data_IF_632495638607
#
_entry.id   IF_632495638607
#
_cell.length_a   1.000
_cell.length_b   1.000
_cell.length_c   1.000
_cell.angle_alpha   90.00
_cell.angle_beta   90.00
_cell.angle_gamma   90.00
#
_symmetry.space_group_name_H-M   'P 1'
#
loop_
_entity.id
_entity.type
_entity.pdbx_description
1 polymer ?
#
# COMPACT_ATOMS: atom_id res chain seq x y z
N UNK A 1 17.04 -18.55 -14.34
CA UNK A 1 17.39 -17.48 -14.19
C UNK A 1 17.36 -16.21 -15.50
N UNK A 2 16.62 -15.84 -15.06
CA UNK A 2 15.81 -14.12 -16.46
C UNK A 2 16.59 -13.36 -15.87
N UNK A 3 17.81 -13.20 -17.12
CA UNK A 3 18.93 -11.85 -16.83
C UNK A 3 17.52 -10.55 -17.38
N UNK A 4 16.85 -9.83 -16.52
CA UNK A 4 16.30 -8.81 -17.03
C UNK A 4 17.38 -7.83 -16.58
N UNK A 5 17.11 -6.58 -17.36
CA UNK A 5 17.81 -5.55 -17.21
C UNK A 5 17.31 -4.64 -16.24
N UNK A 6 17.88 -3.91 -15.41
CA UNK A 6 17.63 -2.42 -14.64
C UNK A 6 16.90 -1.60 -14.67
N UNK A 7 16.69 -1.30 -16.02
CA UNK A 7 15.52 -0.33 -16.42
C UNK A 7 14.07 -1.20 -16.77
N UNK A 8 14.29 -2.55 -17.51
CA UNK A 8 13.19 -3.50 -17.03
C UNK A 8 12.58 -4.07 -15.98
N UNK A 9 13.63 -3.77 -14.44
CA UNK A 9 13.20 -3.65 -13.25
C UNK A 9 12.45 -2.55 -12.63
N UNK A 10 13.06 -1.15 -13.07
CA UNK A 10 12.51 0.04 -12.63
C UNK A 10 11.20 0.06 -12.97
N UNK A 11 11.22 0.03 -14.28
CA UNK A 11 9.22 -0.10 -15.05
C UNK A 11 8.50 -1.12 -14.01
N UNK A 12 9.48 -2.44 -14.35
CA UNK A 12 8.19 -3.55 -13.47
C UNK A 12 7.61 -2.96 -12.30
N UNK A 13 8.46 -2.12 -11.92
CA UNK A 13 8.42 -1.38 -10.34
C UNK A 13 7.42 -0.37 -10.57
N UNK A 14 7.72 0.30 -11.25
CA UNK A 14 6.61 1.50 -11.50
C UNK A 14 5.20 1.15 -12.00
N UNK A 15 5.14 0.11 -12.72
CA UNK A 15 3.61 -0.60 -13.31
C UNK A 15 3.22 -1.26 -11.86
N UNK A 16 3.74 -2.41 -10.81
CA UNK A 16 3.20 -2.86 -9.46
C UNK A 16 3.09 -1.94 -9.04
N UNK A 17 3.47 -0.66 -8.55
CA UNK A 17 3.14 0.70 -7.98
C UNK A 17 1.61 1.60 -8.57
N UNK A 18 1.72 1.76 -9.38
CA UNK A 18 0.59 1.70 -10.58
C UNK A 18 -0.77 1.21 -10.18
N UNK A 19 -0.45 0.10 -10.50
CA UNK A 19 -1.41 -1.14 -10.19
C UNK A 19 -1.73 -1.58 -8.70
N UNK A 20 -0.99 -1.12 -7.82
CA UNK A 20 -1.08 -1.12 -6.31
C UNK A 20 -2.13 0.60 -6.23
N UNK A 21 -1.67 1.41 -6.92
CA UNK A 21 -2.06 3.16 -6.42
C UNK A 21 -3.85 2.87 -7.50
N UNK A 22 -3.80 2.43 -8.66
CA UNK A 22 -4.66 2.32 -9.44
C UNK A 22 -6.29 1.53 -8.35
N UNK A 23 -5.31 0.44 -7.91
CA UNK A 23 -6.54 -0.68 -7.09
C UNK A 23 -7.02 -0.05 -5.94
N UNK A 24 -6.23 0.89 -5.37
CA UNK A 24 -6.44 1.16 -3.43
C UNK A 24 -7.12 2.59 -3.69
N UNK A 25 -7.12 3.60 -4.78
CA UNK A 25 -8.16 4.78 -5.16
C UNK A 25 -9.66 4.04 -5.59
N UNK A 26 -9.38 3.23 -6.61
CA UNK A 26 -10.61 2.27 -7.09
C UNK A 26 -11.50 1.84 -5.69
N UNK A 27 -10.94 1.33 -4.70
CA UNK A 27 -11.74 1.20 -3.92
C UNK A 27 -12.38 2.14 -2.90
N UNK A 28 -11.15 3.00 -2.37
CA UNK A 28 -11.22 3.83 -1.92
C UNK A 28 -12.46 5.18 -2.46
N UNK A 29 -12.65 5.30 -3.52
CA UNK A 29 -13.79 5.96 -4.19
C UNK A 29 -14.91 5.84 -3.66
N UNK A 30 -15.34 4.39 -4.12
CA UNK A 30 -16.70 3.43 -3.43
C UNK A 30 -17.04 3.99 -2.41
N UNK A 31 -15.86 4.14 -1.17
CA UNK A 31 -15.99 4.62 -0.05
C UNK A 31 -16.88 5.71 -0.05
N UNK A 32 -15.71 6.78 -0.88
CA UNK A 32 -16.51 8.20 -0.74
C UNK A 32 -17.47 8.19 -0.83
N UNK A 33 -18.21 8.05 -1.47
CA UNK A 33 -19.59 7.75 -2.46
C UNK A 33 -20.45 7.29 -1.60
N UNK A 34 -20.33 6.16 -1.02
CA UNK A 34 -21.31 5.39 0.04
C UNK A 34 -21.13 6.51 1.73
N UNK A 35 -20.30 7.45 1.70
CA UNK A 35 -20.26 7.89 2.93
C UNK A 35 -21.42 9.10 2.32
N UNK A 36 -20.58 9.81 1.65
CA UNK A 36 -21.15 10.84 1.08
C UNK A 36 -22.90 10.65 0.58
N UNK A 37 -23.43 9.79 -0.02
CA UNK A 37 -24.73 9.43 0.23
C UNK A 37 -25.80 9.30 1.59
N UNK A 38 -24.94 8.42 2.45
CA UNK A 38 -25.53 8.22 3.97
C UNK A 38 -25.86 9.45 4.38
N UNK A 39 -24.65 10.50 4.47
CA UNK A 39 -24.26 11.34 5.58
C UNK A 39 -24.51 12.77 4.95
N UNK A 40 -24.83 13.06 3.62
CA UNK A 40 -24.70 14.08 3.07
C UNK A 40 -23.48 15.50 3.10
N UNK A 41 -22.45 14.68 3.77
CA UNK A 41 -21.27 15.56 4.36
C UNK A 41 -19.95 14.89 4.53
N UNK A 42 -18.61 15.44 3.65
CA UNK A 42 -17.83 14.59 3.96
C UNK A 42 -16.74 14.97 5.72
N UNK A 43 -16.92 15.58 5.93
CA UNK A 43 -16.79 16.24 7.17
C UNK A 43 -17.46 15.99 8.57
N UNK A 44 -17.95 15.40 8.43
CA UNK A 44 -18.72 14.67 10.00
C UNK A 44 -17.82 13.30 10.79
N UNK A 45 -17.10 13.88 11.56
CA UNK A 45 -16.83 12.98 12.17
C UNK A 45 -17.25 12.64 13.79
N UNK A 46 -18.47 13.01 14.15
CA UNK A 46 -19.12 11.87 15.41
C UNK A 46 -20.80 11.45 14.60
N UNK A 47 -21.45 10.65 15.78
CA UNK A 47 -22.18 9.81 15.52
C UNK A 47 -22.36 9.14 14.40
N UNK A 48 -21.48 8.46 13.46
CA UNK A 48 -21.27 7.53 12.56
C UNK A 48 -21.46 6.03 12.79
N UNK A 49 -22.35 5.31 11.73
CA UNK A 49 -22.10 3.95 11.82
C UNK A 49 -21.30 3.53 11.45
N UNK A 50 -20.46 4.30 10.25
CA UNK A 50 -19.36 4.51 9.05
C UNK A 50 -18.56 4.98 9.41
N UNK A 51 -17.07 4.26 9.36
CA UNK A 51 -15.94 5.02 9.97
C UNK A 51 -15.75 6.36 8.91
N UNK A 52 -15.27 7.93 9.03
CA UNK A 52 -14.91 8.54 7.52
C UNK A 52 -13.50 8.22 6.72
N UNK A 53 -13.73 8.09 5.72
CA UNK A 53 -13.20 7.36 4.89
C UNK A 53 -11.44 7.97 5.43
N UNK A 54 -11.39 9.28 5.36
CA UNK A 54 -10.36 10.22 5.76
C UNK A 54 -9.58 9.77 6.79
N UNK A 55 -10.15 8.81 7.75
CA UNK A 55 -9.27 8.55 8.83
C UNK A 55 -8.92 6.94 8.93
N UNK A 56 -9.36 6.82 7.79
CA UNK A 56 -9.21 4.96 7.57
C UNK A 56 -7.86 4.53 7.18
N UNK A 57 -7.43 3.52 7.77
CA UNK A 57 -6.13 2.58 6.57
C UNK A 57 -5.45 2.96 5.46
N UNK A 58 -7.36 2.50 4.80
CA UNK A 58 -7.05 2.75 3.36
C UNK A 58 -6.68 3.90 2.71
N UNK A 59 -6.69 5.04 3.33
CA UNK A 59 -6.94 6.64 2.75
C UNK A 59 -5.20 6.71 2.84
N UNK A 60 -4.62 6.13 3.91
CA UNK A 60 -2.98 6.63 4.05
C UNK A 60 -2.71 5.33 3.31
N UNK A 61 -3.05 4.12 3.27
CA UNK A 61 -2.38 3.32 2.35
C UNK A 61 -2.43 3.91 0.67
N UNK A 62 -3.83 4.17 0.19
CA UNK A 62 -3.36 4.96 -0.94
C UNK A 62 -2.62 6.21 -1.61
N UNK A 63 -2.26 6.80 -0.24
CA UNK A 63 -1.50 7.87 -0.48
C UNK A 63 -0.18 7.62 -0.41
N UNK A 64 0.20 6.39 0.52
CA UNK A 64 1.39 5.82 0.23
C UNK A 64 1.66 5.35 -1.16
N UNK A 65 0.62 4.92 -2.05
CA UNK A 65 0.96 3.96 -3.34
C UNK A 65 1.28 5.22 -4.11
N UNK A 66 0.56 6.32 -3.94
CA UNK A 66 1.44 7.38 -4.93
C UNK A 66 2.78 8.26 -4.59
N UNK A 67 3.07 8.45 -3.17
CA UNK A 67 4.34 8.36 -2.62
C UNK A 67 5.12 7.61 -3.42
N UNK A 68 4.88 6.77 -3.55
CA UNK A 68 5.90 5.70 -3.85
C UNK A 68 6.20 5.54 -5.17
N UNK A 69 4.66 5.94 -5.92
CA UNK A 69 4.51 5.79 -7.26
C UNK A 69 5.73 7.21 -8.07
N UNK A 70 5.41 8.33 -7.66
CA UNK A 70 6.23 9.19 -7.72
C UNK A 70 7.60 9.11 -7.59
N UNK A 71 8.16 8.43 -6.61
CA UNK A 71 9.37 7.97 -6.14
C UNK A 71 10.03 7.29 -6.73
N UNK A 72 9.31 6.22 -7.46
CA UNK A 72 9.61 4.83 -8.45
C UNK A 72 10.35 5.46 -10.11
N UNK A 73 8.89 6.81 -10.44
CA UNK A 73 9.20 7.41 -11.66
C UNK A 73 10.24 8.44 -11.35
N UNK A 74 10.62 9.69 -10.46
CA UNK A 74 12.30 9.87 -10.44
C UNK A 74 13.04 9.22 -10.82
N UNK A 75 12.88 8.03 -9.75
CA UNK A 75 14.56 6.77 -9.97
C UNK A 75 14.29 6.17 -11.45
N UNK A 76 13.78 6.18 -12.67
CA UNK A 76 13.81 6.15 -13.94
C UNK A 76 14.21 6.49 -14.48
N UNK A 77 14.24 7.72 -13.77
CA UNK A 77 15.38 9.33 -14.93
C UNK A 77 16.50 9.07 -13.90
N UNK A 78 16.71 9.23 -13.02
CA UNK A 78 18.18 9.33 -11.98
C UNK A 78 18.16 8.06 -11.59
N UNK A 79 18.81 7.13 -11.53
CA UNK A 79 18.93 5.64 -10.85
C UNK A 79 20.31 5.93 -9.84
N UNK A 80 19.70 6.10 -8.35
CA UNK A 80 20.97 6.52 -8.32
C UNK A 80 20.33 5.66 -6.75
N UNK A 81 21.55 4.89 -6.03
CA UNK A 81 21.63 3.74 -4.93
C UNK A 81 21.28 4.33 -3.95
N UNK A 82 21.26 5.62 -3.43
CA UNK A 82 20.91 5.93 -2.17
C UNK A 82 19.29 6.45 -2.08
N UNK A 83 18.90 6.86 -3.57
CA UNK A 83 17.27 6.59 -3.90
C UNK A 83 16.31 5.54 -3.36
N UNK A 84 16.91 4.66 -4.11
CA UNK A 84 16.50 3.00 -3.84
C UNK A 84 16.54 2.74 -3.15
N UNK A 85 17.57 2.94 -1.62
CA UNK A 85 17.65 2.15 -0.59
C UNK A 85 16.46 3.08 0.34
N UNK A 86 16.02 4.23 -0.13
CA UNK A 86 14.93 4.88 0.76
C UNK A 86 13.59 4.48 0.32
N UNK A 87 13.81 4.11 -0.71
CA UNK A 87 12.34 3.76 -1.41
C UNK A 87 12.21 2.59 -1.08
N UNK A 88 13.20 1.46 -1.09
CA UNK A 88 12.90 0.13 -0.10
C UNK A 88 12.41 0.60 1.02
N UNK A 89 13.19 1.40 2.04
CA UNK A 89 12.93 1.22 3.03
C UNK A 89 11.24 1.81 3.52
N UNK A 90 10.78 2.90 2.19
CA UNK A 90 8.98 3.22 2.51
C UNK A 90 8.41 1.86 2.20
N UNK A 91 8.42 1.32 1.31
CA UNK A 91 8.57 0.57 0.86
C UNK A 91 7.66 -0.77 1.79
N UNK A 92 8.73 -1.22 2.48
CA UNK A 92 9.16 -1.78 4.09
C UNK A 92 7.89 -1.45 4.85
N UNK A 93 8.25 0.06 5.01
CA UNK A 93 7.12 0.82 6.10
C UNK A 93 5.62 0.56 5.39
N UNK A 94 5.21 0.36 4.26
CA UNK A 94 3.95 0.47 3.91
C UNK A 94 3.64 -1.52 4.03
N UNK A 95 4.79 -2.18 3.70
CA UNK A 95 4.18 -3.92 4.01
C UNK A 95 4.15 -3.72 5.49
N UNK A 96 4.80 -3.39 6.54
CA UNK A 96 4.64 -3.39 8.13
C UNK A 96 3.29 -2.92 8.56
N UNK A 97 2.72 -1.66 7.90
CA UNK A 97 1.57 -0.60 7.92
C UNK A 97 0.37 -1.87 7.53
N UNK A 98 0.84 -2.47 6.34
CA UNK A 98 -0.51 -2.57 5.60
C UNK A 98 -0.78 -4.39 6.49
N UNK A 99 0.71 -4.87 6.82
CA UNK A 99 0.33 -5.89 7.70
C UNK A 99 0.11 -6.09 8.80
N UNK A 100 0.15 -4.67 9.54
CA UNK A 100 -0.75 -4.66 10.82
C UNK A 100 -2.41 -4.54 11.28
N UNK A 101 -2.83 -3.90 9.98
CA UNK A 101 -3.87 -3.67 9.80
C UNK A 101 -4.86 -4.69 9.26
N UNK A 102 -4.07 -5.40 8.80
CA UNK A 102 -4.60 -6.96 8.06
C UNK A 102 -5.04 -8.17 9.14
N UNK A 103 -3.48 -7.60 10.04
CA UNK A 103 -3.11 -9.06 11.42
C UNK A 103 -4.66 -8.23 12.08
N UNK A 104 -4.95 -6.80 12.26
CA UNK A 104 -5.88 -6.21 13.49
C UNK A 104 -7.19 -7.02 12.66
N UNK A 105 -7.65 -7.09 11.53
CA UNK A 105 -8.29 -7.69 11.15
C UNK A 105 -8.66 -9.17 11.05
N UNK A 106 -7.71 -10.02 11.18
CA UNK A 106 -7.77 -10.89 11.39
C UNK A 106 -8.10 -11.19 12.74
N UNK A 107 -7.52 -10.76 13.72
CA UNK A 107 -7.72 -11.23 14.90
C UNK A 107 -9.02 -10.53 15.22
N UNK A 108 -9.98 -9.83 14.82
CA UNK A 108 -11.24 -9.29 15.17
C UNK A 108 -11.97 -10.45 14.30
N UNK A 109 -11.67 -10.78 12.91
CA UNK A 109 -12.48 -11.69 12.81
C UNK A 109 -12.42 -12.98 13.17
N UNK A 110 -11.23 -13.54 13.86
CA UNK A 110 -11.32 -14.53 15.12
C UNK A 110 -11.65 -14.83 16.45
N UNK A 111 -12.30 -13.07 16.17
CA UNK A 111 -12.79 -12.96 17.98
C UNK A 111 -12.07 -13.00 18.82
N UNK A 112 -10.27 -12.78 18.89
CA UNK A 112 -9.01 -12.98 19.79
C UNK A 112 -9.08 -11.85 20.00
N UNK A 113 -9.68 -10.95 19.92
CA UNK A 113 -10.00 -9.61 21.40
C UNK A 113 -11.01 -9.42 21.42
N UNK A 114 -10.78 -9.65 23.05
CA UNK A 114 -12.62 -9.42 23.59
C UNK A 114 -12.62 -8.02 23.70
N UNK A 115 -13.72 -7.01 22.85
CA UNK A 115 -14.24 -6.28 22.77
C UNK A 115 -15.34 -6.06 21.91
N UNK A 116 -15.66 -4.35 21.71
CA UNK A 116 -16.30 -4.05 20.63
C UNK A 116 -15.37 -3.59 19.63
N UNK A 117 -14.84 -4.39 18.67
CA UNK A 117 -14.29 -3.53 17.68
C UNK A 117 -14.48 -2.51 17.00
N UNK A 118 -13.45 -1.57 16.87
CA UNK A 118 -13.58 -0.27 16.17
C UNK A 118 -12.86 -0.72 15.13
N UNK A 119 -13.96 -0.39 13.56
CA UNK A 119 -13.40 -1.41 12.22
C UNK A 119 -12.45 0.33 11.64
N UNK A 120 -11.14 -0.51 11.76
CA UNK A 120 -10.33 0.17 11.46
C UNK A 120 -9.98 0.09 9.83
N UNK A 121 -10.70 -0.92 9.11
CA UNK A 121 -11.17 -1.20 7.48
C UNK A 121 -12.10 -0.56 6.87
N UNK A 122 -11.70 -0.51 5.63
CA UNK A 122 -13.09 0.28 5.09
C UNK A 122 -14.22 -1.07 4.56
N UNK A 123 -14.24 -2.37 4.88
CA UNK A 123 -15.07 -3.90 4.90
C UNK A 123 -14.73 -4.44 6.55
N UNK A 124 -15.55 -4.09 7.33
CA UNK A 124 -15.74 -5.10 7.82
C UNK A 124 -16.97 -6.31 8.10
N UNK A 125 -16.27 -7.44 8.60
CA UNK A 125 -17.17 -8.50 8.74
C UNK A 125 -16.82 -9.80 7.21
N UNK A 126 -15.79 -9.11 6.16
CA UNK A 126 -15.79 -10.20 5.29
C UNK A 126 -14.20 -10.88 5.57
N UNK A 127 -14.11 -12.10 4.83
CA UNK A 127 -12.52 -12.71 5.07
C UNK A 127 -11.58 -11.76 4.51
N UNK A 128 -10.41 -12.05 5.49
CA UNK A 128 -9.43 -11.07 5.89
C UNK A 128 -8.66 -11.07 4.63
N UNK A 129 -8.64 -12.04 3.89
CA UNK A 129 -8.15 -12.20 2.54
C UNK A 129 -8.77 -11.99 1.22
N UNK A 130 -9.57 -11.49 1.47
CA UNK A 130 -10.45 -10.75 0.44
C UNK A 130 -10.49 -9.41 0.89
N UNK A 131 -10.48 -8.85 1.66
CA UNK A 131 -10.12 -7.35 2.07
C UNK A 131 -8.94 -6.79 1.39
N UNK A 132 -9.05 -5.46 0.74
CA UNK A 132 -8.52 -4.05 -0.23
C UNK A 132 -7.49 -4.17 0.47
N UNK A 133 -7.67 -4.03 2.14
CA UNK A 133 -5.83 -4.08 2.74
C UNK A 133 -5.11 -5.15 2.58
N UNK A 134 -5.82 -6.44 1.72
CA UNK A 134 -4.44 -7.47 2.26
C UNK A 134 -3.92 -7.58 0.85
N UNK A 135 -4.76 -6.65 -0.67
CA UNK A 135 -4.80 -6.97 -1.91
C UNK A 135 -3.72 -5.87 -1.76
N UNK A 136 -3.60 -4.83 -1.26
CA UNK A 136 -2.78 -3.87 -1.20
C UNK A 136 -1.12 -3.97 -0.50
N UNK A 137 -1.25 -5.01 0.65
CA UNK A 137 -0.10 -5.88 1.47
C UNK A 137 0.49 -6.47 -0.04
N UNK A 138 -0.11 -7.19 -0.38
CA UNK A 138 0.49 -8.17 -1.72
C UNK A 138 0.48 -7.00 -2.39
N UNK A 139 0.46 -6.27 -3.25
CA UNK A 139 1.15 -5.07 -3.89
C UNK A 139 2.28 -4.37 -3.78
N UNK A 140 2.59 -4.08 -2.51
CA UNK A 140 3.82 -3.01 -1.15
C UNK A 140 4.66 -4.52 -1.25
N UNK A 141 4.06 -5.57 -0.94
CA UNK A 141 5.49 -6.68 -0.72
C UNK A 141 5.97 -6.88 -2.18
N UNK A 142 5.00 -6.60 -3.22
CA UNK A 142 5.98 -7.82 -4.99
C UNK A 142 6.72 -6.39 -4.91
N UNK A 143 6.14 -4.95 -4.56
CA UNK A 143 7.62 -4.08 -5.28
C UNK A 143 8.20 -3.56 -4.27
N UNK A 144 8.36 -4.02 -3.38
CA UNK A 144 9.71 -4.27 -2.04
C UNK A 144 10.40 -5.55 -2.62
N UNK A 145 9.69 -6.51 -2.86
CA UNK A 145 10.83 -7.84 -3.08
C UNK A 145 11.80 -7.30 -4.98
N UNK A 146 10.87 -6.82 -5.17
CA UNK A 146 11.28 -6.10 -6.79
C UNK A 146 12.74 -4.88 -6.18
N UNK A 147 12.54 -4.41 -5.57
CA UNK A 147 13.18 -2.80 -4.86
C UNK A 147 14.33 -3.90 -4.54
N UNK A 148 14.17 -5.02 -3.58
CA UNK A 148 16.14 -5.51 -3.44
C UNK A 148 16.17 -5.90 -4.33
N UNK A 149 15.73 -6.37 -5.53
CA UNK A 149 16.80 -7.08 -6.21
C UNK A 149 17.13 -6.00 -7.19
N UNK A 150 16.89 -4.81 -7.31
CA UNK A 150 17.50 -3.82 -8.14
C UNK A 150 18.22 -3.07 -6.93
N UNK A 151 17.95 -2.95 -6.03
CA UNK A 151 19.03 -2.72 -5.04
C UNK A 151 20.51 -3.40 -4.95
N UNK A 152 20.45 -4.39 -5.08
CA UNK A 152 21.52 -5.61 -5.11
C UNK A 152 21.89 -5.56 -6.55
N UNK A 153 21.45 -5.37 -7.30
CA UNK A 153 21.77 -4.85 -9.21
C UNK A 153 22.87 -3.54 -9.14
N UNK A 154 22.06 -2.53 -8.20
CA UNK A 154 22.64 -1.43 -8.09
C UNK A 154 24.09 -1.29 -7.31
N UNK A 155 24.14 -2.27 -6.23
CA UNK A 155 25.16 -2.54 -5.47
C UNK A 155 26.42 -3.30 -6.19
N UNK A 156 25.99 -4.02 -6.82
CA UNK A 156 27.10 -5.05 -7.40
C UNK A 156 27.89 -4.29 -8.35
N UNK A 157 26.86 -3.30 -9.53
CA UNK A 157 27.52 -2.73 -10.34
C UNK A 157 28.55 -1.75 -9.89
N UNK A 158 28.82 -1.08 -8.35
CA UNK A 158 29.70 -0.18 -7.53
C UNK A 158 30.53 -1.19 -7.20
N UNK A 159 30.85 -1.87 -6.56
CA UNK A 159 31.86 -2.90 -6.69
C UNK A 159 33.51 -3.49 -7.46
N UNK A 160 32.52 -2.91 -8.94
CA UNK A 160 33.31 -3.34 -10.16
C UNK A 160 33.79 -2.38 -10.42
N UNK A 161 34.17 -1.03 -9.97
CA UNK A 161 34.43 0.33 -10.30
C UNK A 161 35.64 0.69 -9.40
#
# INVERSE_FOLDING_TARGET
>A
MLKLSTPKLLLLQGVLLLGGMVFAWSRLLGQFQNFQELYGTLFRFRDCTLPNPILTACFYGSLAFVAAFIWSFTLVQHPTLVSQRRLRNFLLFGVVFAGSVVGYETADYFKWLPGPAVPVSCTPGINPLLTPCFYGLLFFLAAFLVSIVITRRLGASRDIL
#
